data_IF_111830400981
#
_entry.id   IF_111830400981
#
_cell.length_a   1.000
_cell.length_b   1.000
_cell.length_c   1.000
_cell.angle_alpha   90.00
_cell.angle_beta   90.00
_cell.angle_gamma   90.00
#
_symmetry.space_group_name_H-M   'P 1'
#
loop_
_entity.id
_entity.type
_entity.pdbx_description
1 polymer ?
#
# COMPACT_ATOMS: atom_id res chain seq x y z
N UNK A 1 -8.19 -14.87 -15.81
CA UNK A 1 -7.70 -16.51 -16.56
C UNK A 1 -6.14 -16.55 -16.34
N UNK A 2 -5.54 -17.59 -16.04
CA UNK A 2 -4.07 -17.19 -15.99
C UNK A 2 -2.72 -17.73 -16.91
N UNK A 3 -3.07 -18.60 -18.07
CA UNK A 3 -2.37 -19.25 -19.22
C UNK A 3 -2.94 -18.54 -20.21
N UNK A 4 -3.91 -17.32 -20.53
CA UNK A 4 -3.85 -17.08 -22.01
C UNK A 4 -3.02 -16.33 -22.42
N UNK A 5 -2.32 -17.22 -23.29
CA UNK A 5 -0.96 -16.33 -23.92
C UNK A 5 -1.21 -15.46 -24.92
N UNK A 6 -2.16 -15.76 -26.20
CA UNK A 6 -2.58 -14.86 -27.59
C UNK A 6 -4.02 -15.00 -27.13
N UNK A 7 -4.65 -13.91 -27.44
CA UNK A 7 -6.15 -12.97 -27.78
C UNK A 7 -5.95 -12.17 -28.87
N UNK A 8 -6.98 -12.76 -29.66
CA UNK A 8 -7.62 -12.04 -30.36
C UNK A 8 -9.27 -11.59 -30.69
N UNK A 9 -9.31 -10.34 -30.70
CA UNK A 9 -10.56 -9.73 -30.47
C UNK A 9 -10.76 -8.29 -31.48
N UNK A 10 -10.55 -9.04 -32.83
CA UNK A 10 -10.50 -7.86 -34.02
C UNK A 10 -11.88 -8.42 -34.52
N UNK A 11 -12.28 -7.20 -35.11
CA UNK A 11 -13.75 -7.20 -35.81
C UNK A 11 -14.71 -7.26 -34.85
N UNK A 12 -14.70 -7.64 -33.13
CA UNK A 12 -15.77 -7.35 -32.22
C UNK A 12 -16.13 -5.61 -31.68
N UNK A 13 -17.25 -5.18 -31.76
CA UNK A 13 -17.21 -4.30 -31.40
C UNK A 13 -16.73 -3.53 -30.35
N UNK A 14 -16.49 -4.34 -29.24
CA UNK A 14 -15.37 -3.79 -28.25
C UNK A 14 -14.67 -3.52 -28.76
N UNK A 15 -13.80 -4.14 -29.59
CA UNK A 15 -12.55 -3.10 -30.45
C UNK A 15 -12.66 -1.20 -31.18
N UNK A 16 -13.80 -1.39 -31.26
CA UNK A 16 -14.10 0.27 -31.28
C UNK A 16 -13.73 1.16 -30.31
N UNK A 17 -13.13 0.70 -29.10
CA UNK A 17 -13.28 1.41 -28.12
C UNK A 17 -11.94 2.05 -28.25
N UNK A 18 -11.78 3.46 -28.01
CA UNK A 18 -10.01 4.07 -27.86
C UNK A 18 -9.68 3.44 -26.53
N UNK A 19 -10.03 2.77 -25.49
CA UNK A 19 -9.55 2.35 -24.16
C UNK A 19 -9.29 1.18 -24.34
N UNK A 20 -9.77 0.52 -25.27
CA UNK A 20 -9.95 -1.10 -25.65
C UNK A 20 -9.04 -1.95 -25.04
N UNK A 21 -7.85 -1.93 -25.93
CA UNK A 21 -6.28 -2.69 -25.61
C UNK A 21 -5.41 -1.99 -24.70
N UNK A 22 -6.03 -1.14 -23.56
CA UNK A 22 -5.24 -1.11 -21.97
C UNK A 22 -6.32 -1.66 -21.40
N UNK A 23 -7.67 -1.50 -21.34
CA UNK A 23 -8.51 -2.25 -20.56
C UNK A 23 -8.17 -4.05 -20.02
N UNK A 24 -8.12 -4.24 -21.83
CA UNK A 24 -7.80 -5.68 -21.99
C UNK A 24 -6.44 -6.43 -20.75
N UNK A 25 -5.25 -5.68 -21.39
CA UNK A 25 -3.82 -5.79 -21.32
C UNK A 25 -3.81 -5.54 -19.65
N UNK A 26 -5.05 -4.68 -19.20
CA UNK A 26 -4.75 -4.27 -17.44
C UNK A 26 -5.65 -5.86 -17.00
N UNK A 27 -6.45 -6.03 -17.26
CA UNK A 27 -7.44 -7.48 -16.50
C UNK A 27 -7.07 -8.71 -17.02
N UNK A 28 -5.73 -9.03 -18.03
CA UNK A 28 -5.27 -10.15 -18.61
C UNK A 28 -3.76 -9.77 -18.77
N UNK A 29 -3.31 -9.82 -17.67
CA UNK A 29 -2.07 -9.85 -17.40
C UNK A 29 -0.68 -10.79 -17.90
N UNK A 30 -1.56 -12.18 -18.49
CA UNK A 30 -0.98 -13.21 -18.73
C UNK A 30 -0.76 -13.12 -20.41
N UNK A 31 -1.58 -12.37 -21.42
CA UNK A 31 -1.91 -11.75 -22.30
C UNK A 31 -0.08 -11.21 -22.95
N UNK A 32 0.49 -12.20 -23.83
CA UNK A 32 1.22 -11.69 -24.57
C UNK A 32 1.27 -10.92 -25.92
N UNK A 33 0.27 -11.52 -26.81
CA UNK A 33 0.27 -11.29 -28.25
C UNK A 33 -1.80 -11.38 -27.91
N UNK A 34 -1.90 -9.66 -28.50
CA UNK A 34 -3.04 -9.52 -28.63
C UNK A 34 -3.29 -8.56 -30.02
N UNK A 35 -4.65 -9.36 -30.70
CA UNK A 35 -4.64 -8.92 -31.88
C UNK A 35 -3.66 -8.81 -33.41
N UNK A 36 -2.70 -9.84 -33.15
CA UNK A 36 -1.52 -9.82 -33.70
C UNK A 36 -0.37 -8.96 -33.26
N UNK A 37 -0.53 -8.03 -32.37
CA UNK A 37 0.23 -6.89 -31.98
C UNK A 37 1.02 -7.47 -30.60
N UNK A 38 2.26 -7.40 -30.34
CA UNK A 38 2.67 -8.04 -29.14
C UNK A 38 2.16 -6.78 -28.19
N UNK A 39 2.20 -7.61 -26.74
CA UNK A 39 2.47 -6.36 -25.36
C UNK A 39 3.16 -5.85 -24.49
N UNK A 40 3.59 -5.25 -25.34
CA UNK A 40 5.20 -3.85 -24.61
C UNK A 40 4.76 -3.61 -23.14
N UNK A 41 6.13 -3.70 -22.18
CA UNK A 41 5.86 -3.75 -20.87
C UNK A 41 5.47 -1.53 -21.01
N UNK A 42 5.72 -1.06 -22.21
CA UNK A 42 5.15 0.10 -21.82
C UNK A 42 3.35 0.65 -21.83
N UNK A 43 2.96 -0.12 -22.33
CA UNK A 43 1.40 0.32 -22.99
C UNK A 43 1.07 -0.80 -21.32
N UNK A 44 1.51 -1.89 -20.61
CA UNK A 44 1.26 -2.50 -18.85
C UNK A 44 1.08 -1.14 -18.42
N UNK A 45 2.53 -0.89 -18.23
CA UNK A 45 2.53 0.33 -17.09
C UNK A 45 0.96 1.41 -17.65
N UNK A 46 1.16 1.66 -18.78
CA UNK A 46 0.35 2.77 -19.63
C UNK A 46 -1.01 2.07 -18.67
N UNK A 47 -1.59 1.49 -19.33
CA UNK A 47 -2.70 0.68 -18.81
C UNK A 47 -2.96 0.77 -17.39
N UNK A 48 -2.03 0.13 -16.16
CA UNK A 48 -1.85 0.27 -14.90
C UNK A 48 -2.12 1.92 -14.68
N UNK A 49 -1.55 2.54 -15.14
CA UNK A 49 -1.60 4.20 -14.23
C UNK A 49 -3.31 4.66 -14.71
N UNK A 50 -3.91 4.14 -15.58
CA UNK A 50 -5.18 4.82 -16.26
C UNK A 50 -6.47 4.03 -15.66
N UNK A 51 -6.22 3.10 -15.65
CA UNK A 51 -7.33 2.05 -14.60
C UNK A 51 -7.24 1.91 -13.02
N UNK A 52 -5.80 1.87 -12.69
CA UNK A 52 -5.62 1.89 -11.15
C UNK A 52 -4.89 3.21 -10.66
N UNK A 53 -5.61 4.21 -10.63
CA UNK A 53 -4.49 5.94 -10.31
C UNK A 53 -4.49 5.35 -9.12
N UNK A 54 -5.53 4.78 -7.89
CA UNK A 54 -5.60 4.91 -6.47
C UNK A 54 -3.77 3.89 -6.19
N UNK A 55 -4.04 3.06 -6.85
CA UNK A 55 -2.47 1.84 -6.66
C UNK A 55 -1.42 2.24 -6.91
N UNK A 56 -1.76 3.02 -8.11
CA UNK A 56 -0.56 4.34 -8.24
C UNK A 56 0.34 4.86 -7.91
N UNK A 57 -0.83 5.82 -6.86
CA UNK A 57 -0.54 6.82 -6.38
C UNK A 57 0.62 6.28 -4.95
N UNK A 58 -0.63 5.08 -4.17
CA UNK A 58 0.00 3.89 -3.66
C UNK A 58 1.29 3.67 -3.72
N UNK A 59 1.53 3.46 -5.16
CA UNK A 59 3.50 2.72 -5.49
C UNK A 59 4.04 3.86 -5.07
N UNK A 60 3.82 5.14 -6.05
CA UNK A 60 4.73 6.04 -5.90
C UNK A 60 5.26 6.74 -4.66
N UNK A 61 3.99 6.25 -4.05
CA UNK A 61 4.01 7.51 -2.60
C UNK A 61 4.52 6.28 -1.17
N UNK A 62 5.09 5.06 -2.01
CA UNK A 62 5.94 3.92 -1.18
C UNK A 62 6.92 4.14 -1.10
N UNK A 63 7.78 4.64 -0.39
CA UNK A 63 9.43 4.88 -0.33
C UNK A 63 9.59 3.77 1.09
N UNK A 64 10.95 2.99 1.09
CA UNK A 64 11.21 2.35 2.12
C UNK A 64 10.63 2.02 3.10
N UNK A 65 9.20 1.10 2.54
CA UNK A 65 8.63 0.65 3.26
C UNK A 65 7.48 1.45 4.37
N UNK A 66 7.83 2.71 3.97
CA UNK A 66 6.37 3.96 4.50
C UNK A 66 5.89 4.77 3.10
N UNK A 67 4.89 5.16 3.57
CA UNK A 67 3.74 6.38 3.34
C UNK A 67 5.07 7.64 2.98
N UNK A 68 5.40 8.09 1.87
CA UNK A 68 6.12 9.33 1.84
C UNK A 68 4.92 10.07 1.30
N UNK A 69 4.76 11.05 1.91
CA UNK A 69 3.56 11.89 1.99
C UNK A 69 3.87 13.04 0.92
N UNK A 70 4.10 12.78 -0.26
CA UNK A 70 4.13 13.22 -1.71
C UNK A 70 2.89 14.33 -1.70
N UNK A 71 3.44 15.60 -1.15
CA UNK A 71 2.78 16.74 -1.52
C UNK A 71 2.05 16.48 -3.16
N UNK A 72 0.87 16.81 -3.31
CA UNK A 72 0.83 16.85 -5.24
C UNK A 72 1.24 18.33 -5.57
N UNK A 73 2.05 18.20 -6.14
CA UNK A 73 2.56 19.37 -6.97
C UNK A 73 2.45 19.00 -8.66
N UNK A 74 0.68 19.76 -8.38
CA UNK A 74 0.78 20.21 -9.91
C UNK A 74 0.93 20.89 -10.68
N UNK A 75 1.92 20.50 -11.73
CA UNK A 75 2.82 20.81 -13.04
C UNK A 75 2.11 21.83 -13.90
N UNK A 76 1.97 22.94 -12.96
CA UNK A 76 2.12 24.00 -14.57
C UNK A 76 3.40 24.37 -14.75
N UNK A 77 3.67 23.34 -16.04
CA UNK A 77 4.88 23.92 -16.75
C UNK A 77 5.61 25.10 -16.86
N UNK A 78 6.57 25.15 -16.52
CA UNK A 78 7.72 26.25 -16.93
C UNK A 78 9.02 26.06 -16.90
N UNK A 79 10.57 26.44 -17.86
CA UNK A 79 11.36 26.15 -18.01
C UNK A 79 12.12 26.93 -17.35
N UNK A 80 13.35 26.87 -16.87
CA UNK A 80 14.64 27.38 -16.97
C UNK A 80 14.73 28.22 -15.42
N UNK A 81 15.44 28.38 -14.30
CA UNK A 81 15.76 29.63 -13.40
C UNK A 81 16.27 29.54 -12.27
N UNK A 82 17.52 29.35 -12.36
CA UNK A 82 18.06 29.67 -10.99
C UNK A 82 17.76 29.99 -9.88
N UNK A 83 18.60 28.90 -8.82
CA UNK A 83 18.77 29.08 -7.08
C UNK A 83 18.30 30.59 -6.09
N UNK A 84 17.91 30.79 -5.94
CA UNK A 84 18.01 31.89 -4.95
C UNK A 84 17.47 31.98 -3.39
N UNK A 85 17.76 31.68 -2.30
CA UNK A 85 17.47 31.39 -0.72
C UNK A 85 16.75 32.34 -0.57
N UNK A 86 16.07 32.11 0.74
CA UNK A 86 15.28 32.84 1.63
C UNK A 86 13.77 33.36 1.31
N UNK A 87 12.74 32.27 1.44
CA UNK A 87 11.49 32.50 2.07
C UNK A 87 10.77 32.29 3.23
N UNK A 88 10.69 32.98 4.05
CA UNK A 88 10.07 32.51 5.53
C UNK A 88 8.82 31.17 4.83
N UNK A 89 8.53 30.46 5.22
CA UNK A 89 7.71 28.97 5.18
C UNK A 89 6.73 29.90 6.23
N UNK A 90 6.13 30.19 5.33
CA UNK A 90 4.34 30.39 6.15
C UNK A 90 3.91 29.23 6.37
N UNK A 91 3.45 28.44 7.72
CA UNK A 91 3.20 26.81 8.31
C UNK A 91 2.02 27.22 7.26
N UNK A 92 1.81 25.89 6.75
CA UNK A 92 0.76 25.60 6.59
C UNK A 92 -0.30 24.92 7.57
N UNK A 93 -1.39 25.59 7.36
CA UNK A 93 -2.94 24.84 8.24
C UNK A 93 -2.90 23.84 8.66
N UNK A 94 -2.10 22.86 7.38
CA UNK A 94 -2.02 21.44 7.94
C UNK A 94 -1.15 20.74 8.25
N UNK A 95 0.18 21.47 8.60
CA UNK A 95 1.42 21.11 9.21
C UNK A 95 0.98 21.67 10.57
N UNK A 96 0.20 22.14 11.45
CA UNK A 96 -0.79 22.05 12.62
C UNK A 96 -1.87 21.34 12.82
N UNK A 97 -2.14 20.26 11.78
CA UNK A 97 -3.16 19.08 12.37
C UNK A 97 -2.11 17.93 12.46
N UNK A 98 -0.83 17.89 11.88
CA UNK A 98 0.27 16.53 11.88
C UNK A 98 0.87 16.80 13.05
N UNK A 99 1.25 18.36 13.61
CA UNK A 99 1.97 17.98 14.82
C UNK A 99 1.27 18.15 16.33
N UNK A 100 -0.38 18.56 16.14
CA UNK A 100 -1.33 18.26 16.80
C UNK A 100 -1.56 16.46 16.78
N UNK A 101 -1.70 15.86 15.95
CA UNK A 101 -1.20 14.38 16.04
C UNK A 101 -0.52 14.11 16.91
N UNK A 102 0.71 14.46 16.95
CA UNK A 102 2.16 13.84 17.11
C UNK A 102 1.76 14.27 18.30
N UNK A 103 1.81 15.43 19.23
CA UNK A 103 1.67 16.09 20.42
C UNK A 103 0.66 15.60 21.09
N UNK A 104 -0.66 14.90 20.51
CA UNK A 104 -2.10 14.17 21.16
C UNK A 104 -0.87 12.76 21.31
N UNK A 105 0.02 12.22 20.67
CA UNK A 105 -0.10 10.97 20.60
C UNK A 105 1.28 10.65 22.10
N UNK A 106 2.20 11.60 21.66
CA UNK A 106 3.03 11.90 22.64
C UNK A 106 2.77 11.90 24.29
N UNK A 107 1.20 12.75 24.28
CA UNK A 107 0.68 13.58 25.48
C UNK A 107 -0.02 12.37 26.28
N UNK A 108 -0.37 10.87 25.66
CA UNK A 108 -1.54 9.86 26.23
C UNK A 108 -0.73 8.66 26.43
N UNK A 109 -0.16 8.69 25.49
CA UNK A 109 0.24 6.95 25.58
C UNK A 109 1.62 6.58 26.08
N UNK A 110 0.92 5.62 27.33
CA UNK A 110 1.70 4.77 28.15
C UNK A 110 1.07 3.30 27.34
N UNK A 111 2.65 3.18 26.70
CA UNK A 111 2.49 1.55 25.60
C UNK A 111 2.80 0.77 26.66
N UNK A 112 2.24 -0.21 26.92
CA UNK A 112 2.44 -0.91 27.39
C UNK A 112 2.41 -2.65 26.54
N UNK A 113 2.85 -3.38 27.07
CA UNK A 113 2.99 -4.97 26.09
C UNK A 113 3.14 -5.68 27.13
N UNK A 114 2.23 -6.70 27.35
CA UNK A 114 1.70 -7.98 28.10
C UNK A 114 2.59 -9.18 26.99
N UNK A 115 3.67 -10.17 28.13
CA UNK A 115 3.88 -11.31 27.18
C UNK A 115 3.26 -11.96 27.95
N UNK A 116 2.76 -13.25 27.49
CA UNK A 116 2.27 -14.55 28.16
C UNK A 116 3.31 -15.76 28.32
N UNK A 117 3.82 -16.67 29.44
CA UNK A 117 4.30 -17.57 29.34
C UNK A 117 3.69 -18.87 29.13
N UNK A 118 3.46 -19.30 27.64
CA UNK A 118 2.87 -20.26 27.09
C UNK A 118 3.77 -21.48 27.58
N UNK A 119 5.04 -21.86 27.88
CA UNK A 119 5.03 -23.11 28.58
C UNK A 119 4.27 -23.63 29.81
N UNK A 120 3.87 -22.69 30.61
CA UNK A 120 2.78 -22.86 31.65
C UNK A 120 1.59 -23.32 31.46
N UNK A 121 1.31 -23.05 30.20
CA UNK A 121 -0.21 -23.43 29.33
C UNK A 121 -0.51 -25.28 28.94
N UNK A 122 -1.00 -25.61 29.70
CA UNK A 122 -1.19 -26.88 28.91
C UNK A 122 -1.89 -26.93 27.07
N UNK A 123 -1.44 -27.93 26.82
CA UNK A 123 -1.53 -27.94 24.85
C UNK A 123 -3.32 -29.24 24.65
N UNK A 124 -3.40 -27.89 23.85
CA UNK A 124 -5.10 -28.73 24.05
C UNK A 124 -5.01 -30.47 23.72
N UNK A 125 -3.81 -31.49 23.29
CA UNK A 125 -4.26 -32.89 23.50
C UNK A 125 -3.86 -33.08 24.83
N UNK A 126 -3.91 -32.74 25.92
CA UNK A 126 -3.92 -33.28 27.07
C UNK A 126 -5.18 -33.36 27.82
N UNK A 127 -5.83 -34.23 27.57
CA UNK A 127 -7.33 -34.65 28.56
C UNK A 127 -6.91 -35.16 29.83
N UNK A 128 -7.34 -34.55 31.02
CA UNK A 128 -6.97 -34.45 32.44
C UNK A 128 -7.17 -36.50 32.29
N UNK A 129 -6.00 -36.75 32.92
CA UNK A 129 -6.42 -38.22 33.77
C UNK A 129 -6.56 -37.87 35.48
N UNK A 130 -6.01 -36.40 35.83
CA UNK A 130 -5.42 -36.15 37.38
C UNK A 130 -5.96 -34.81 37.05
N UNK A 131 -6.99 -34.82 37.95
CA UNK A 131 -7.37 -33.23 38.63
C UNK A 131 -5.93 -32.32 39.80
N UNK A 132 -4.82 -32.29 38.96
CA UNK A 132 -4.08 -31.22 39.32
C UNK A 132 -4.30 -30.42 39.02
N UNK A 133 -4.50 -29.16 39.89
CA UNK A 133 -4.48 -27.75 39.96
C UNK A 133 -3.35 -27.04 38.68
N UNK A 134 -4.11 -26.52 37.77
CA UNK A 134 -2.88 -26.04 36.99
C UNK A 134 -2.61 -24.80 37.23
N UNK A 135 -1.13 -24.46 37.43
CA UNK A 135 -0.59 -23.42 37.27
C UNK A 135 -1.06 -22.18 36.84
N UNK A 136 -2.05 -21.16 37.07
CA UNK A 136 -2.27 -19.64 36.76
C UNK A 136 -1.19 -19.18 35.93
N UNK A 137 -1.35 -19.44 34.76
CA UNK A 137 -0.41 -18.68 33.81
C UNK A 137 0.38 -17.08 34.05
N UNK A 138 1.53 -17.11 33.95
CA UNK A 138 1.98 -15.82 33.91
C UNK A 138 1.87 -14.84 32.94
N UNK A 139 1.80 -13.89 33.16
CA UNK A 139 1.65 -12.50 32.69
C UNK A 139 2.84 -11.59 32.57
N UNK A 140 3.95 -10.82 32.16
CA UNK A 140 4.45 -10.18 32.43
C UNK A 140 4.35 -9.13 32.16
N UNK A 141 3.67 -8.06 32.00
CA UNK A 141 3.55 -6.74 31.60
C UNK A 141 4.44 -5.89 31.71
N UNK A 142 4.64 -4.85 30.30
CA UNK A 142 5.97 -3.86 30.85
C UNK A 142 5.51 -3.00 30.37
N UNK A 143 5.41 -2.02 31.02
CA UNK A 143 4.68 -0.35 30.68
C UNK A 143 5.90 0.73 30.41
N UNK A 144 5.43 1.38 29.73
CA UNK A 144 6.69 2.19 28.97
C UNK A 144 5.75 3.98 29.42
N UNK A 145 6.53 4.79 29.45
CA UNK A 145 6.42 6.14 30.08
C UNK A 145 6.98 7.19 29.02
#
# INVERSE_FOLDING_TARGET
MQHLQTLNLFLNPCSQDPLYREYVVHHLPSVQLLDRKEVRQEERRRAFKLLSPERQIILDTLAFGRRALAERKTTESTKTGQWSSKTKRKKCPFDEIGDLCERRAMQRSIMQFSTVDWSSMRRAQQHPLEEQSSPAAKILTVKFR
#
